data_IF_817769691268
#
_entry.id   IF_817769691268
#
_cell.length_a   1.000
_cell.length_b   1.000
_cell.length_c   1.000
_cell.angle_alpha   90.00
_cell.angle_beta   90.00
_cell.angle_gamma   90.00
#
_symmetry.space_group_name_H-M   'P 1'
#
loop_
_entity.id
_entity.type
_entity.pdbx_description
1 polymer ?
#
# COMPACT_ATOMS: atom_id res chain seq x y z
N UNK A 1 12.91 -6.42 -25.20
CA UNK A 1 12.15 -6.84 -24.14
C UNK A 1 11.94 -6.21 -22.51
N UNK A 2 10.57 -5.81 -23.12
CA UNK A 2 9.92 -5.08 -22.18
C UNK A 2 10.19 -5.58 -20.50
N UNK A 3 10.28 -5.01 -20.00
CA UNK A 3 10.61 -4.96 -17.90
C UNK A 3 9.12 -5.60 -17.44
N UNK A 4 9.92 -6.80 -17.32
CA UNK A 4 8.31 -7.40 -16.43
C UNK A 4 8.05 -6.14 -15.75
N UNK A 5 6.43 -5.99 -15.88
CA UNK A 5 5.77 -5.25 -14.94
C UNK A 5 6.61 -5.11 -12.89
N UNK A 6 7.10 -4.00 -12.95
CA UNK A 6 7.20 -3.95 -11.42
C UNK A 6 5.91 -3.93 -10.78
N UNK A 7 5.69 -4.92 -9.50
CA UNK A 7 4.60 -4.98 -8.23
C UNK A 7 4.69 -3.67 -7.41
N UNK A 8 3.59 -2.76 -7.26
CA UNK A 8 3.32 -1.78 -6.74
C UNK A 8 3.90 -1.63 -5.03
N UNK A 9 4.45 -2.83 -4.90
CA UNK A 9 5.37 -2.85 -3.72
C UNK A 9 6.85 -2.26 -3.73
N UNK A 10 7.15 -2.77 -5.43
CA UNK A 10 8.50 -2.30 -5.56
C UNK A 10 8.54 -0.99 -6.23
N UNK A 11 7.62 -0.40 -6.36
CA UNK A 11 7.86 1.22 -6.40
C UNK A 11 8.24 2.07 -5.52
N UNK A 12 8.56 3.28 -5.76
CA UNK A 12 9.10 3.96 -4.08
C UNK A 12 8.29 3.84 -3.32
N UNK A 13 6.97 4.66 -3.51
CA UNK A 13 5.76 4.86 -2.71
C UNK A 13 5.24 3.61 -2.63
N UNK A 14 5.35 2.37 -3.42
CA UNK A 14 4.48 1.32 -2.80
C UNK A 14 5.73 0.53 -1.09
N UNK A 15 6.77 1.10 -1.38
CA UNK A 15 7.94 0.43 -0.64
C UNK A 15 7.58 1.75 0.85
N UNK A 16 7.69 2.82 0.66
CA UNK A 16 6.87 3.96 1.68
C UNK A 16 5.44 3.28 2.53
N UNK A 17 4.68 3.11 1.37
CA UNK A 17 3.40 2.85 1.72
C UNK A 17 3.56 1.27 2.50
N UNK A 18 3.98 0.24 2.09
CA UNK A 18 4.49 -0.80 2.77
C UNK A 18 4.93 -1.20 4.00
N UNK A 19 5.84 0.04 4.40
CA UNK A 19 6.25 0.25 6.15
C UNK A 19 5.73 0.84 6.89
N UNK A 20 5.14 1.75 6.30
CA UNK A 20 3.91 2.57 7.11
C UNK A 20 2.93 1.67 7.12
N UNK A 21 2.31 0.76 5.94
CA UNK A 21 1.14 0.07 6.59
C UNK A 21 1.85 -1.05 7.60
N UNK A 22 2.52 -1.70 7.48
CA UNK A 22 2.99 -2.46 8.06
C UNK A 22 3.80 -2.28 10.34
N UNK A 23 4.23 -1.11 10.11
CA UNK A 23 3.76 -0.80 11.12
C UNK A 23 2.35 -0.29 12.19
N UNK A 24 1.70 0.04 11.08
CA UNK A 24 0.06 0.46 11.90
C UNK A 24 -0.46 -0.91 12.37
N UNK A 25 -0.36 -2.13 11.00
CA UNK A 25 -0.71 -3.37 11.36
C UNK A 25 0.00 -4.16 10.19
N UNK A 26 0.54 -5.29 10.82
CA UNK A 26 1.18 -6.13 10.28
C UNK A 26 0.29 -7.02 9.36
N UNK A 27 -1.01 -7.18 9.46
CA UNK A 27 -1.95 -7.99 8.26
C UNK A 27 -2.46 -7.73 6.82
N UNK A 28 -1.82 -5.47 7.15
CA UNK A 28 -2.10 -4.86 6.14
C UNK A 28 -0.80 -4.67 5.68
N UNK A 29 0.19 -4.96 6.12
CA UNK A 29 1.91 -4.69 5.39
C UNK A 29 1.93 -6.15 4.74
N UNK A 30 1.36 -7.47 4.69
CA UNK A 30 1.07 -8.58 4.09
C UNK A 30 -0.18 -8.21 2.90
N UNK A 31 -1.69 -8.16 2.50
CA UNK A 31 -2.30 -7.77 2.22
C UNK A 31 -1.43 -6.51 0.86
N UNK A 32 -0.53 -5.62 1.73
CA UNK A 32 -0.56 -4.65 0.37
C UNK A 32 0.86 -5.13 -0.52
N UNK A 33 1.70 -6.39 -0.25
CA UNK A 33 2.43 -7.01 -0.45
C UNK A 33 2.05 -7.42 -1.77
N UNK A 34 0.54 -7.79 -1.77
CA UNK A 34 0.06 -8.60 -3.08
C UNK A 34 -0.59 -7.46 -4.30
N UNK A 35 -0.34 -6.33 -3.63
CA UNK A 35 -1.06 -5.18 -4.51
C UNK A 35 0.18 -5.34 -6.23
N UNK A 36 -0.50 -4.56 -7.45
CA UNK A 36 -0.25 -4.61 -8.30
C UNK A 36 -0.17 -3.49 -8.90
N UNK A 37 -1.29 -2.31 -7.80
CA UNK A 37 -1.54 -0.99 -8.34
C UNK A 37 -1.92 -0.25 -7.49
N UNK A 38 -2.15 1.12 -7.54
CA UNK A 38 -2.58 2.39 -6.63
C UNK A 38 -3.65 2.05 -6.11
N UNK A 39 -4.47 1.81 -7.32
CA UNK A 39 -5.77 1.74 -7.50
C UNK A 39 -6.28 0.30 -6.06
N UNK A 40 -5.68 -0.70 -6.29
CA UNK A 40 -5.94 -1.78 -5.60
C UNK A 40 -5.32 -1.45 -4.03
N UNK A 41 -4.14 -0.60 -3.87
CA UNK A 41 -4.09 -0.38 -2.53
C UNK A 41 -4.80 0.97 -1.98
N UNK A 42 -5.31 1.10 -2.66
CA UNK A 42 -6.24 2.08 -1.96
C UNK A 42 -7.76 1.32 -1.46
N UNK A 43 -7.89 0.71 -2.08
CA UNK A 43 -9.19 -0.63 -2.30
C UNK A 43 -8.47 -1.12 -0.65
N UNK A 44 -7.09 -1.94 -0.36
CA UNK A 44 -7.26 -2.42 0.49
C UNK A 44 -6.90 -1.72 1.66
N UNK A 45 -6.24 -0.45 1.99
CA UNK A 45 -6.61 0.01 2.67
C UNK A 45 -8.07 0.58 3.60
N UNK A 46 -8.82 0.88 2.64
CA UNK A 46 -10.19 1.30 2.54
C UNK A 46 -10.90 -0.07 3.27
N UNK A 47 -10.52 -0.94 3.24
CA UNK A 47 -11.15 -2.89 3.74
C UNK A 47 -10.67 -3.22 4.87
N UNK A 48 -9.48 -2.38 5.33
CA UNK A 48 -8.48 -2.75 6.26
C UNK A 48 -9.10 -1.90 8.02
N UNK A 49 -9.07 -2.99 8.71
CA UNK A 49 -9.68 -2.44 10.01
C UNK A 49 -8.62 -1.30 10.58
N UNK A 50 -7.26 -0.79 10.21
CA UNK A 50 -7.23 0.22 10.38
C UNK A 50 -8.18 1.38 10.88
N UNK A 51 -7.90 2.40 11.91
CA UNK A 51 -8.80 3.27 12.25
C UNK A 51 -8.57 4.48 10.91
N UNK A 52 -9.95 4.96 10.71
CA UNK A 52 -9.88 6.13 9.56
C UNK A 52 -8.76 7.24 9.29
N UNK A 53 -8.42 7.66 10.77
CA UNK A 53 -7.00 8.58 10.80
C UNK A 53 -5.54 7.65 9.78
N UNK A 54 -5.60 6.83 10.32
CA UNK A 54 -4.63 5.88 9.55
C UNK A 54 -4.81 5.74 8.20
N UNK A 55 -5.71 5.51 8.00
CA UNK A 55 -6.44 5.38 6.39
C UNK A 55 -6.19 6.06 5.40
N UNK A 56 -6.93 7.49 5.88
CA UNK A 56 -6.19 8.59 5.37
C UNK A 56 -4.74 8.92 4.96
N UNK A 57 -3.75 8.40 6.34
CA UNK A 57 -2.60 9.11 6.22
C UNK A 57 -2.07 8.07 5.16
N UNK A 58 -1.89 6.77 5.15
CA UNK A 58 -1.58 5.76 4.25
C UNK A 58 -1.73 6.29 2.69
N UNK A 59 -3.30 6.59 2.89
CA UNK A 59 -3.68 6.73 1.09
C UNK A 59 -2.91 8.08 0.59
N UNK A 60 -3.03 9.02 1.52
CA UNK A 60 -2.12 10.38 1.25
C UNK A 60 -0.44 10.01 0.45
N UNK A 61 -0.23 8.74 1.14
CA UNK A 61 1.44 8.24 0.77
C UNK A 61 1.22 8.24 -1.49
N UNK A 62 0.01 7.45 -1.42
CA UNK A 62 0.08 7.32 -2.70
C UNK A 62 -0.02 7.95 -3.41
N UNK A 63 -0.74 9.56 -3.25
CA UNK A 63 -1.10 10.71 -4.05
C UNK A 63 0.33 11.58 -4.30
N UNK A 64 1.61 11.65 -3.62
CA UNK A 64 2.55 12.03 -3.65
C UNK A 64 3.15 11.86 -4.27
#
# INVERSE_FOLDING_TARGET
MPNPKKKFKDTTVGKLLFGAASLVNPALGSVLSGVTSPAEAIAAIGKSDVSGEDKIKLQQLIFE
#
